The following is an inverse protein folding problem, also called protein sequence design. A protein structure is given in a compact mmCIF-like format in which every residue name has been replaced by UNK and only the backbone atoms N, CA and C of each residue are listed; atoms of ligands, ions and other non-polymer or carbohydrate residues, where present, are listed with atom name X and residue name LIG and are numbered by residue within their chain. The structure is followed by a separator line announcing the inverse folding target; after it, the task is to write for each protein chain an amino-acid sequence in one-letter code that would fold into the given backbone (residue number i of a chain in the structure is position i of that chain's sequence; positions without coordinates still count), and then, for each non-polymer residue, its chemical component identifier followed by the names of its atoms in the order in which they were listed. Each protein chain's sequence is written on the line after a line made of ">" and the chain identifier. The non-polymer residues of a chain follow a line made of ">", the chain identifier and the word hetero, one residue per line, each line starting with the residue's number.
data_IF_662240460066
#
_entry.id   IF_662240460066
#
_cell.length_a   1.000
_cell.length_b   1.000
_cell.length_c   1.000
_cell.angle_alpha   90.00
_cell.angle_beta   90.00
_cell.angle_gamma   90.00
#
_symmetry.space_group_name_H-M   'P 1'
#
loop_
_entity.id
_entity.type
_entity.pdbx_description
1 polymer ?
#
# COMPACT_ATOMS: atom_id res chain seq x y z
N UNK A 1 -40.28 7.52 1.54
CA UNK A 1 -39.44 6.57 1.05
C UNK A 1 -38.53 6.71 1.41
N UNK A 2 -38.04 5.76 2.31
CA UNK A 2 -36.72 5.58 2.50
C UNK A 2 -35.50 5.08 1.54
N UNK A 3 -34.66 6.11 1.22
CA UNK A 3 -33.67 5.41 0.43
C UNK A 3 -32.34 4.53 1.30
N UNK A 4 -32.74 3.77 1.13
CA UNK A 4 -31.93 2.57 1.69
C UNK A 4 -30.73 2.66 0.44
N UNK A 5 -29.79 3.26 0.75
CA UNK A 5 -28.51 3.25 -0.22
C UNK A 5 -28.06 1.66 -0.19
N UNK A 6 -28.75 1.07 -0.91
CA UNK A 6 -28.09 -0.55 -1.04
C UNK A 6 -26.54 -0.63 -0.98
N UNK A 7 -25.66 -1.43 -0.39
CA UNK A 7 -24.58 -1.57 -0.41
C UNK A 7 -24.06 -2.80 -0.28
N UNK A 8 -23.36 -3.28 -1.04
CA UNK A 8 -22.58 -4.94 -0.45
C UNK A 8 -20.80 -4.89 -1.07
N UNK A 9 -20.86 -5.81 -0.16
CA UNK A 9 -19.08 -5.99 -0.15
C UNK A 9 -18.55 -7.17 -0.50
N UNK A 10 -17.85 -7.95 -1.29
CA UNK A 10 -17.56 -9.30 -2.12
C UNK A 10 -16.41 -9.30 -2.33
N UNK A 11 -15.46 -10.47 -1.91
CA UNK A 11 -14.11 -10.59 -2.32
C UNK A 11 -14.35 -12.15 -2.98
N UNK A 12 -13.68 -12.23 -4.15
CA UNK A 12 -13.31 -13.12 -4.92
C UNK A 12 -12.88 -14.53 -4.84
N UNK A 13 -13.39 -15.40 -4.40
CA UNK A 13 -12.25 -16.98 -3.67
C UNK A 13 -12.41 -17.89 -4.77
N UNK A 14 -12.62 -17.76 -5.96
CA UNK A 14 -12.48 -18.48 -7.28
C UNK A 14 -13.46 -19.25 -7.89
N UNK A 15 -14.34 -19.03 -6.78
CA UNK A 15 -16.21 -19.61 -7.39
C UNK A 15 -16.92 -18.22 -7.88
N UNK A 16 -17.38 -18.18 -9.13
CA UNK A 16 -18.05 -17.32 -9.52
C UNK A 16 -19.69 -17.00 -9.18
N UNK A 17 -20.24 -18.41 -9.00
CA UNK A 17 -21.59 -18.97 -7.63
C UNK A 17 -21.74 -18.17 -6.94
N UNK A 18 -21.00 -18.55 -6.05
CA UNK A 18 -20.63 -18.26 -4.37
C UNK A 18 -20.84 -16.97 -4.39
N UNK A 19 -19.95 -15.90 -5.00
CA UNK A 19 -19.31 -14.53 -5.12
C UNK A 19 -21.17 -13.74 -5.36
N UNK A 20 -21.21 -14.16 -6.55
CA UNK A 20 -23.05 -13.72 -7.02
C UNK A 20 -24.19 -13.88 -5.89
N UNK A 21 -23.79 -15.67 -5.28
CA UNK A 21 -24.90 -15.54 -3.95
C UNK A 21 -24.77 -14.16 -3.05
N UNK A 22 -23.44 -14.21 -3.03
CA UNK A 22 -23.42 -13.44 -1.50
C UNK A 22 -23.32 -11.59 -1.99
N UNK A 23 -23.46 -11.28 -3.12
CA UNK A 23 -24.15 -10.03 -3.49
C UNK A 23 -25.49 -10.06 -3.15
N UNK A 24 -26.17 -10.73 -4.10
CA UNK A 24 -27.27 -11.02 -4.10
C UNK A 24 -27.76 -10.49 -2.90
N UNK A 25 -27.46 -11.87 -2.01
CA UNK A 25 -28.08 -11.87 -0.61
C UNK A 25 -27.47 -10.74 0.01
N UNK A 26 -26.60 -9.55 0.07
CA UNK A 26 -26.22 -8.77 0.55
C UNK A 26 -27.31 -7.20 0.29
N UNK A 27 -27.80 -7.35 -0.87
CA UNK A 27 -28.52 -6.69 -2.20
C UNK A 27 -30.49 -6.76 -1.73
N UNK A 28 -30.79 -8.12 -0.57
CA UNK A 28 -31.85 -8.52 -0.90
C UNK A 28 -32.35 -8.82 -2.00
N UNK A 29 -31.73 -9.18 -2.65
CA UNK A 29 -32.40 -10.30 -4.55
C UNK A 29 -32.49 -11.56 -4.15
N UNK A 30 -33.58 -12.02 -4.40
CA UNK A 30 -33.69 -13.74 -4.82
C UNK A 30 -32.55 -14.45 -5.03
N UNK A 31 -32.08 -14.98 -4.68
CA UNK A 31 -31.45 -16.12 -5.27
C UNK A 31 -32.18 -17.64 -5.85
N UNK A 32 -33.25 -17.42 -5.65
CA UNK A 32 -33.83 -18.65 -6.39
C UNK A 32 -35.26 -18.64 -7.05
N UNK A 33 -35.37 -19.10 -7.99
CA UNK A 33 -36.99 -19.02 -8.74
C UNK A 33 -38.15 -19.54 -8.42
N UNK A 34 -39.13 -18.82 -9.02
CA UNK A 34 -40.30 -19.03 -8.28
C UNK A 34 -40.72 -20.73 -8.08
N UNK A 35 -39.73 -21.34 -8.63
CA UNK A 35 -39.74 -22.99 -8.42
C UNK A 35 -38.96 -23.22 -7.63
N UNK A 36 -38.44 -22.49 -6.44
CA UNK A 36 -37.67 -22.98 -5.49
C UNK A 36 -36.14 -23.66 -5.99
N UNK A 37 -35.84 -23.38 -6.78
CA UNK A 37 -34.31 -23.36 -7.75
C UNK A 37 -33.27 -22.63 -7.51
N UNK A 38 -32.15 -22.61 -7.02
CA UNK A 38 -30.85 -21.87 -7.31
C UNK A 38 -30.98 -21.42 -9.11
N UNK A 39 -30.66 -20.10 -8.50
CA UNK A 39 -30.39 -19.29 -9.61
C UNK A 39 -29.23 -19.85 -10.72
N UNK A 40 -29.10 -19.99 -11.87
CA UNK A 40 -27.46 -20.25 -12.22
C UNK A 40 -26.70 -18.71 -12.01
N UNK A 41 -25.27 -19.39 -12.54
CA UNK A 41 -24.45 -17.55 -12.00
C UNK A 41 -24.69 -16.47 -12.82
N UNK A 42 -24.91 -17.02 -14.30
CA UNK A 42 -25.24 -15.73 -15.38
C UNK A 42 -27.00 -15.28 -15.38
N UNK A 43 -27.94 -15.81 -14.73
CA UNK A 43 -29.53 -15.73 -13.99
C UNK A 43 -29.09 -14.71 -12.78
N UNK A 44 -27.96 -15.34 -12.08
CA UNK A 44 -27.56 -14.48 -10.99
C UNK A 44 -27.07 -12.58 -11.20
N UNK A 45 -26.39 -12.69 -12.30
CA UNK A 45 -25.44 -11.63 -12.72
C UNK A 45 -26.78 -10.86 -13.48
N UNK A 46 -27.61 -11.00 -14.09
CA UNK A 46 -29.15 -10.49 -14.92
C UNK A 46 -30.08 -10.40 -13.83
N UNK A 47 -29.76 -10.64 -12.64
CA UNK A 47 -31.22 -10.83 -11.83
C UNK A 47 -30.16 -9.36 -10.62
N UNK A 48 -29.20 -9.51 -10.58
CA UNK A 48 -28.34 -8.44 -9.76
C UNK A 48 -28.49 -7.07 -10.22
N UNK A 49 -28.24 -7.10 -12.04
CA UNK A 49 -28.35 -6.06 -12.84
C UNK A 49 -29.69 -5.41 -12.89
N UNK A 50 -30.55 -5.97 -12.93
CA UNK A 50 -31.79 -5.49 -13.03
C UNK A 50 -32.30 -4.71 -11.68
N UNK A 51 -31.77 -5.06 -10.56
CA UNK A 51 -32.07 -4.86 -9.71
C UNK A 51 -31.28 -3.71 -8.79
N UNK A 52 -30.51 -3.10 -9.64
CA UNK A 52 -29.03 -2.28 -9.17
C UNK A 52 -29.49 -0.92 -10.17
N UNK A 53 -29.66 0.01 -9.25
CA UNK A 53 -29.32 1.49 -10.21
C UNK A 53 -28.44 2.07 -9.48
N UNK A 54 -28.91 3.56 -9.50
CA UNK A 54 -27.95 4.93 -9.82
C UNK A 54 -27.69 5.20 -7.57
N UNK A 55 -28.15 4.65 -6.80
CA UNK A 55 -28.40 4.28 -5.72
C UNK A 55 -27.44 3.31 -4.92
N UNK A 56 -27.11 2.45 -5.68
CA UNK A 56 -26.66 0.92 -5.57
C UNK A 56 -25.03 1.20 -5.61
N UNK A 57 -24.67 0.48 -4.44
CA UNK A 57 -22.88 0.60 -4.26
C UNK A 57 -22.19 -0.56 -4.09
N UNK A 58 -21.43 -0.73 -4.98
CA UNK A 58 -20.51 -2.42 -4.68
C UNK A 58 -19.59 -1.69 -4.16
N UNK A 59 -18.86 -2.47 -3.08
CA UNK A 59 -17.31 -2.36 -2.75
C UNK A 59 -16.48 -3.93 -3.08
N UNK A 60 -15.12 -3.93 -3.80
CA UNK A 60 -14.55 -5.18 -4.11
C UNK A 60 -13.45 -4.62 -3.21
N UNK A 61 -12.91 -5.08 -2.23
CA UNK A 61 -11.82 -5.34 -1.41
C UNK A 61 -10.15 -5.63 -1.87
N UNK A 62 -10.51 -6.65 -2.72
CA UNK A 62 -9.40 -7.48 -3.46
C UNK A 62 -9.81 -7.70 -4.96
N UNK A 63 -9.89 -6.35 -5.55
CA UNK A 63 -10.36 -6.19 -6.90
C UNK A 63 -9.32 -6.90 -8.52
N UNK A 64 -8.11 -6.78 -7.49
CA UNK A 64 -7.17 -7.90 -8.10
C UNK A 64 -7.36 -8.74 -8.61
N UNK A 65 -8.34 -9.88 -7.91
CA UNK A 65 -8.24 -10.83 -7.89
C UNK A 65 -9.75 -11.18 -8.84
N UNK A 66 -10.78 -9.98 -9.54
CA UNK A 66 -11.36 -10.35 -10.37
C UNK A 66 -11.23 -11.03 -11.53
N UNK A 67 -12.21 -12.40 -12.27
CA UNK A 67 -12.01 -12.64 -13.30
C UNK A 67 -12.62 -11.36 -14.12
N UNK A 68 -11.72 -11.85 -15.24
CA UNK A 68 -12.23 -10.65 -16.68
C UNK A 68 -13.34 -10.86 -16.90
N UNK A 69 -14.82 -11.84 -17.03
CA UNK A 69 -16.03 -11.92 -17.31
C UNK A 69 -16.69 -11.16 -16.07
N UNK A 70 -15.83 -11.21 -15.02
CA UNK A 70 -16.80 -10.26 -13.60
C UNK A 70 -16.28 -8.63 -14.22
N UNK A 71 -14.84 -8.22 -14.70
CA UNK A 71 -15.02 -7.32 -14.99
C UNK A 71 -15.80 -6.70 -16.09
N UNK A 72 -15.54 -7.03 -17.14
CA UNK A 72 -16.67 -6.38 -18.19
C UNK A 72 -18.14 -6.62 -17.71
N UNK A 73 -18.87 -7.69 -16.73
CA UNK A 73 -19.98 -7.20 -16.18
C UNK A 73 -19.95 -6.28 -15.38
N UNK A 74 -18.62 -5.69 -14.60
CA UNK A 74 -19.02 -4.53 -13.63
C UNK A 74 -19.28 -3.10 -14.51
N UNK A 75 -18.08 -3.21 -15.64
CA UNK A 75 -18.11 -2.29 -17.12
C UNK A 75 -19.90 -1.49 -17.28
N UNK A 76 -20.48 -3.08 -17.65
CA UNK A 76 -21.92 -2.90 -18.26
C UNK A 76 -22.72 -2.13 -16.92
N UNK A 77 -22.44 -2.51 -15.54
CA UNK A 77 -23.25 -2.28 -14.47
C UNK A 77 -22.78 -0.21 -14.22
N UNK A 78 -21.52 0.14 -14.11
CA UNK A 78 -21.26 1.00 -14.38
C UNK A 78 -21.81 2.11 -15.07
N UNK A 79 -21.87 1.72 -17.04
CA UNK A 79 -22.42 2.45 -17.61
C UNK A 79 -24.30 2.25 -17.52
N UNK A 80 -24.61 1.69 -16.67
CA UNK A 80 -26.03 1.77 -16.22
C UNK A 80 -26.62 2.24 -14.92
N UNK A 81 -24.61 3.22 -14.33
CA UNK A 81 -25.10 4.25 -13.20
C UNK A 81 -24.60 3.25 -12.09
N UNK A 82 -24.38 2.25 -11.60
CA UNK A 82 -24.06 1.71 -10.46
C UNK A 82 -22.52 2.26 -10.25
N UNK A 83 -22.56 2.77 -8.93
CA UNK A 83 -20.97 3.34 -8.18
C UNK A 83 -20.75 1.88 -7.41
N UNK A 84 -19.35 1.82 -8.35
CA UNK A 84 -18.23 0.88 -7.84
C UNK A 84 -17.30 0.78 -7.17
N UNK A 85 -16.78 0.62 -6.08
CA UNK A 85 -15.30 0.83 -5.56
C UNK A 85 -14.58 -0.08 -5.38
N UNK A 86 -13.50 0.15 -5.84
CA UNK A 86 -12.68 -1.11 -6.14
C UNK A 86 -11.61 -0.80 -5.18
N UNK A 87 -10.96 -1.71 -4.27
CA UNK A 87 -9.94 -1.27 -4.03
C UNK A 87 -8.77 -2.65 -4.33
N UNK A 88 -7.21 -2.18 -4.72
CA UNK A 88 -6.28 -2.94 -4.56
C UNK A 88 -4.83 -2.07 -4.57
N UNK A 89 -3.83 -3.10 -3.79
CA UNK A 89 -2.91 -2.56 -3.68
C UNK A 89 -1.96 -1.97 -4.88
N UNK A 90 -2.61 -1.88 -6.15
CA UNK A 90 -1.68 -1.58 -7.29
C UNK A 90 -2.96 -1.78 -8.29
N UNK A 91 -2.92 -0.55 -9.04
CA UNK A 91 -4.29 -0.48 -9.95
C UNK A 91 -3.67 -1.45 -11.72
N UNK A 92 -4.16 -2.79 -11.68
CA UNK A 92 -4.10 -3.29 -12.60
C UNK A 92 -3.93 -2.77 -14.13
N UNK A 93 -4.51 -1.49 -14.34
CA UNK A 93 -4.31 -0.94 -15.46
C UNK A 93 -4.54 -1.26 -16.68
N UNK A 94 -6.33 -1.99 -16.74
CA UNK A 94 -6.68 -2.88 -17.74
C UNK A 94 -8.21 -2.90 -17.76
N UNK A 95 -8.75 -3.33 -18.65
CA UNK A 95 -10.46 -3.77 -17.99
C UNK A 95 -11.15 -2.16 -17.70
N UNK A 96 -12.54 -2.39 -16.87
CA UNK A 96 -13.01 -1.64 -15.91
C UNK A 96 -12.03 -0.68 -14.98
N UNK A 97 -10.97 -0.74 -15.02
CA UNK A 97 -9.96 0.27 -13.92
C UNK A 97 -9.52 1.26 -15.01
N UNK A 98 -9.20 1.30 -16.47
CA UNK A 98 -9.47 2.05 -17.03
C UNK A 98 -10.27 3.36 -17.06
N UNK A 99 -11.46 3.07 -16.98
CA UNK A 99 -12.45 3.89 -16.85
C UNK A 99 -12.69 4.46 -14.74
N UNK A 100 -12.39 3.97 -14.48
CA UNK A 100 -12.59 4.21 -13.04
C UNK A 100 -11.53 5.23 -12.13
N UNK A 101 -12.01 6.02 -11.56
CA UNK A 101 -10.99 7.45 -11.08
C UNK A 101 -10.35 6.82 -9.87
N UNK A 102 -9.26 7.04 -10.49
CA UNK A 102 -8.19 6.68 -9.07
C UNK A 102 -7.89 7.11 -7.83
N UNK A 103 -7.73 6.97 -6.66
CA UNK A 103 -7.10 7.14 -5.87
C UNK A 103 -5.92 6.90 -5.05
N UNK A 104 -5.12 7.56 -5.18
CA UNK A 104 -3.72 6.76 -4.57
C UNK A 104 -3.82 7.38 -3.15
N UNK A 105 -3.93 6.31 -1.91
CA UNK A 105 -3.66 6.45 -0.75
C UNK A 105 -1.95 6.75 -0.55
N UNK A 106 -1.70 8.01 -0.47
CA UNK A 106 -0.18 7.81 0.61
C UNK A 106 0.01 7.62 2.07
N UNK A 107 1.05 6.96 2.06
CA UNK A 107 1.76 6.06 3.45
C UNK A 107 1.02 7.46 4.24
N UNK A 108 0.87 6.98 5.53
CA UNK A 108 1.16 8.03 6.96
C UNK A 108 2.30 8.78 7.21
N UNK A 109 2.04 9.42 8.02
CA UNK A 109 3.46 10.17 8.60
C UNK A 109 3.79 9.70 9.34
N UNK A 110 5.24 9.65 9.57
CA UNK A 110 5.80 9.21 10.60
C UNK A 110 4.86 9.56 12.41
N UNK A 111 4.90 11.17 12.19
CA UNK A 111 3.55 11.65 13.32
C UNK A 111 2.43 11.24 13.26
N UNK A 112 1.86 10.90 12.15
CA UNK A 112 0.66 9.79 12.51
C UNK A 112 0.31 8.46 12.92
N UNK A 113 1.57 7.72 12.78
CA UNK A 113 1.83 6.94 13.30
C UNK A 113 2.33 6.74 14.42
N UNK A 114 2.75 7.44 15.02
CA UNK A 114 2.84 8.00 16.70
C UNK A 114 2.11 8.08 16.91
N UNK A 115 1.02 8.97 16.87
CA UNK A 115 -0.21 9.12 17.27
C UNK A 115 -1.33 8.13 17.12
N UNK A 116 -1.26 7.15 16.58
CA UNK A 116 -1.99 5.72 16.30
C UNK A 116 -1.17 5.18 17.62
N UNK A 117 -0.11 4.71 17.47
CA UNK A 117 0.92 4.18 18.24
C UNK A 117 -0.07 4.69 20.83
N UNK A 118 0.65 5.77 20.15
CA UNK A 118 -0.35 6.60 21.55
C UNK A 118 -1.82 6.32 21.99
N UNK A 119 -2.65 6.33 20.83
CA UNK A 119 -4.04 6.19 20.88
C UNK A 119 -4.07 4.97 21.34
N UNK A 120 -3.35 4.02 20.36
CA UNK A 120 -3.31 2.40 21.14
C UNK A 120 -3.11 2.09 22.62
N UNK A 121 -1.86 2.65 23.03
CA UNK A 121 -0.70 2.35 24.35
C UNK A 121 -2.16 2.67 25.30
N UNK A 122 -3.04 3.91 24.93
CA UNK A 122 -4.05 4.48 26.08
C UNK A 122 -5.39 3.42 25.82
N UNK A 123 -5.82 3.09 24.77
CA UNK A 123 -6.89 1.97 24.73
C UNK A 123 -6.31 0.59 25.24
N UNK A 124 -4.85 0.51 25.86
CA UNK A 124 -4.44 -0.91 26.60
C UNK A 124 -4.40 -0.33 27.91
N UNK A 125 -4.74 1.37 28.57
CA UNK A 125 -3.97 1.35 29.81
C UNK A 125 -2.50 0.99 30.47
N UNK A 126 -1.82 0.85 29.13
CA UNK A 126 -0.27 1.12 29.14
C UNK A 126 0.33 2.85 29.22
N UNK A 127 0.82 3.39 30.05
CA UNK A 127 1.51 4.15 30.37
C UNK A 127 2.91 3.76 29.90
N UNK A 128 2.73 4.42 28.78
CA UNK A 128 4.31 4.29 27.45
C UNK A 128 5.12 5.83 27.32
N UNK A 129 6.21 5.88 27.72
CA UNK A 129 6.89 7.36 27.99
C UNK A 129 7.36 7.13 26.08
N UNK A 130 7.57 8.61 26.47
CA UNK A 130 8.04 9.35 24.44
C UNK A 130 9.50 8.72 24.38
N UNK A 131 10.15 8.29 24.87
CA UNK A 131 11.56 8.06 24.75
C UNK A 131 11.50 6.30 23.76
N UNK A 132 10.65 5.57 24.71
CA UNK A 132 10.24 4.18 24.95
C UNK A 132 9.05 3.88 23.01
N UNK A 133 8.36 4.72 22.89
CA UNK A 133 7.47 4.97 22.22
C UNK A 133 8.35 5.16 20.43
N UNK A 134 9.64 6.43 21.13
CA UNK A 134 10.42 5.99 19.55
C UNK A 134 11.41 5.24 19.18
N UNK A 135 11.50 4.43 20.26
CA UNK A 135 12.44 3.51 20.32
C UNK A 135 11.46 2.21 19.04
N UNK A 136 10.04 1.99 19.70
CA UNK A 136 9.04 1.04 18.85
C UNK A 136 8.68 1.85 17.54
N UNK A 137 8.85 3.01 17.53
CA UNK A 137 7.97 3.26 15.99
C UNK A 137 9.20 2.85 14.56
N UNK A 138 10.14 2.84 14.66
CA UNK A 138 10.47 2.16 13.22
C UNK A 138 10.34 0.84 13.32
N UNK A 139 9.77 -0.11 14.58
CA UNK A 139 9.77 -1.68 13.93
C UNK A 139 8.41 -1.42 13.33
N UNK A 140 7.32 -0.34 13.86
CA UNK A 140 6.35 -0.30 12.56
C UNK A 140 6.39 -0.19 11.62
N UNK A 141 7.46 1.16 11.09
CA UNK A 141 7.38 1.28 9.79
C UNK A 141 5.82 2.70 9.50
N UNK A 142 5.42 2.84 8.75
CA UNK A 142 4.46 3.61 8.06
C UNK A 142 3.18 2.78 8.21
N UNK A 143 2.79 1.89 8.50
CA UNK A 143 2.02 1.32 8.59
C UNK A 143 1.01 1.27 10.32
N UNK A 144 -0.11 1.88 10.22
CA UNK A 144 -0.91 1.93 11.14
C UNK A 144 -1.26 0.47 12.04
N UNK A 145 -1.40 -0.14 11.36
CA UNK A 145 -1.66 -1.51 11.89
C UNK A 145 -0.93 -2.26 12.42
N UNK A 146 0.36 -2.42 11.95
CA UNK A 146 1.77 -2.76 12.65
C UNK A 146 2.06 -2.27 13.73
N UNK A 147 1.79 -0.87 13.50
CA UNK A 147 1.64 0.32 14.90
C UNK A 147 1.04 -0.67 15.91
N UNK A 148 -0.27 -0.50 15.45
CA UNK A 148 -0.85 -1.09 16.47
C UNK A 148 -0.35 -2.67 17.31
N UNK A 149 -0.32 -3.63 16.65
CA UNK A 149 0.00 -4.69 16.96
C UNK A 149 2.06 -4.36 17.80
N UNK A 150 2.66 -3.77 17.26
CA UNK A 150 4.06 -3.24 18.20
C UNK A 150 3.38 -2.42 19.82
N UNK A 151 2.65 -1.86 19.82
CA UNK A 151 1.91 -1.67 21.50
C UNK A 151 1.29 -2.66 21.89
N UNK A 152 0.83 -3.46 21.27
CA UNK A 152 0.45 -4.65 21.87
C UNK A 152 1.23 -5.66 22.66
N UNK A 153 2.07 -5.90 21.65
CA UNK A 153 2.90 -6.94 22.11
C UNK A 153 3.26 -6.48 22.95
N UNK A 154 4.21 -5.17 23.36
CA UNK A 154 5.05 -3.99 24.48
C UNK A 154 3.96 -4.34 25.33
N UNK A 155 3.05 -4.31 25.64
CA UNK A 155 1.74 -4.78 26.85
C UNK A 155 1.80 -6.16 27.68
N UNK A 156 2.04 -7.00 26.38
CA UNK A 156 1.90 -8.20 26.95
C UNK A 156 3.56 -8.90 27.18
N UNK A 157 4.40 -7.83 27.12
CA UNK A 157 5.62 -8.13 27.65
C UNK A 157 6.80 -8.71 26.27
N UNK A 158 6.18 -9.07 25.13
CA UNK A 158 6.66 -9.84 23.66
C UNK A 158 7.66 -8.96 23.47
N UNK A 159 9.04 -9.14 23.62
CA UNK A 159 10.44 -8.22 22.52
C UNK A 159 10.02 -8.46 21.22
N UNK A 160 9.81 -7.70 20.19
CA UNK A 160 10.31 -7.48 19.05
C UNK A 160 11.37 -7.20 18.79
N UNK A 161 12.45 -8.07 18.38
CA UNK A 161 13.69 -7.94 17.99
C UNK A 161 14.06 -7.08 16.38
N UNK A 162 13.72 -7.63 15.72
CA UNK A 162 13.77 -7.21 14.48
C UNK A 162 12.53 -6.20 13.42
N UNK A 163 12.79 -5.08 13.22
CA UNK A 163 11.80 -4.50 12.23
C UNK A 163 11.53 -4.94 11.16
N UNK A 164 9.82 -5.15 11.46
CA UNK A 164 9.30 -5.51 10.19
C UNK A 164 9.83 -4.72 8.76
N UNK A 165 9.75 -3.52 8.79
CA UNK A 165 10.14 -2.77 7.62
C UNK A 165 11.90 -2.08 7.88
N UNK A 166 12.81 -2.22 7.38
CA UNK A 166 13.43 -1.44 6.80
C UNK A 166 13.49 -0.01 6.13
N UNK A 167 13.67 1.00 7.02
CA UNK A 167 13.46 2.17 6.87
C UNK A 167 14.48 2.96 6.21
N UNK A 168 14.46 2.54 4.77
CA UNK A 168 16.11 3.46 3.54
C UNK A 168 16.20 4.36 4.44
N UNK A 169 17.27 5.11 5.24
CA UNK A 169 17.71 6.33 5.05
C UNK A 169 18.37 6.76 3.74
N UNK A 170 17.89 7.69 3.13
CA UNK A 170 18.53 8.05 1.78
C UNK A 170 19.80 8.59 2.32
N UNK A 171 21.07 8.26 1.85
CA UNK A 171 22.36 8.33 2.76
C UNK A 171 23.08 9.06 1.21
N UNK A 172 21.93 9.19 -0.21
CA UNK A 172 22.83 9.12 -1.10
C UNK A 172 22.93 10.83 -1.02
N UNK A 173 22.53 11.91 -0.54
CA UNK A 173 23.32 13.25 -0.26
C UNK A 173 24.37 13.32 -0.02
N UNK A 174 24.43 12.66 1.21
CA UNK A 174 25.43 13.02 2.35
C UNK A 174 27.09 12.38 1.60
N UNK A 175 26.85 11.35 1.02
CA UNK A 175 28.11 10.47 0.23
C UNK A 175 28.35 11.96 -1.05
N UNK A 176 27.27 12.18 -1.78
CA UNK A 176 27.94 13.06 -2.98
C UNK A 176 27.94 14.34 -2.24
N UNK A 177 28.01 14.79 -1.19
CA UNK A 177 28.50 16.25 -0.77
C UNK A 177 30.14 16.13 -0.22
N UNK A 178 30.10 14.83 0.53
CA UNK A 178 31.36 14.47 0.67
C UNK A 178 32.37 14.27 -0.56
N UNK A 179 32.13 13.24 -1.30
CA UNK A 179 32.79 13.25 -2.52
C UNK A 179 33.20 15.07 -3.09
N UNK A 180 31.98 15.72 -2.88
CA UNK A 180 32.10 17.13 -3.90
C UNK A 180 32.85 17.90 -3.27
N UNK A 181 33.29 17.61 -1.84
CA UNK A 181 34.31 18.18 -0.82
C UNK A 181 35.92 18.15 -1.36
N UNK A 182 36.11 16.90 -1.57
CA UNK A 182 37.41 16.17 -2.23
C UNK A 182 37.56 16.90 -3.26
N UNK A 183 36.25 17.17 -4.57
CA UNK A 183 37.11 18.25 -5.78
C UNK A 183 36.87 19.53 -5.31
N UNK A 184 36.41 20.32 -3.69
CA UNK A 184 36.79 21.01 -3.72
C UNK A 184 38.47 21.50 -2.92
N UNK A 185 38.53 20.47 -2.27
CA UNK A 185 40.33 20.29 -1.71
C UNK A 185 41.10 20.17 -3.47
N UNK A 186 41.07 19.44 -4.21
CA UNK A 186 41.37 19.66 -5.74
C UNK A 186 42.01 21.17 -6.53
N UNK A 187 40.82 21.38 -6.48
CA UNK A 187 40.70 23.24 -6.74
C UNK A 187 41.32 23.98 -6.00
N UNK A 188 41.53 23.94 -4.68
CA UNK A 188 42.64 24.68 -3.99
C UNK A 188 43.99 24.20 -3.98
N UNK A 189 44.20 23.09 -3.85
CA UNK A 189 45.27 22.39 -4.23
C UNK A 189 46.20 22.91 -5.71
N UNK A 190 45.38 23.29 -7.00
CA UNK A 190 45.34 24.17 -8.14
C UNK A 190 45.84 25.55 -7.85
N UNK A 191 45.07 26.00 -6.88
CA UNK A 191 44.56 27.87 -7.11
C UNK A 191 45.93 28.15 -6.34
N UNK A 192 45.96 26.72 -5.49
CA UNK A 192 47.87 27.63 -4.33
C UNK A 192 48.75 26.72 -4.41
N UNK A 193 49.07 25.98 -5.93
CA UNK A 193 50.29 25.44 -6.62
C UNK A 193 51.07 24.19 -5.82
N UNK A 194 50.24 23.72 -4.85
CA UNK A 194 50.18 22.60 -3.87
C UNK A 194 49.80 21.34 -4.15
N UNK A 195 50.39 20.48 -5.12
CA UNK A 195 50.80 19.54 -5.87
C UNK A 195 50.31 18.73 -4.97
N UNK A 196 50.53 18.13 -3.43
CA UNK A 196 50.19 16.93 -2.34
C UNK A 196 48.30 17.21 -2.68
N UNK A 197 48.46 18.37 -2.23
CA UNK A 197 46.51 18.55 -1.94
C UNK A 197 45.39 18.32 -3.26
N UNK A 198 46.45 18.80 -4.85
CA UNK A 198 45.76 18.34 -6.15
C UNK A 198 45.58 16.80 -6.03
N UNK A 199 46.69 16.14 -5.69
CA UNK A 199 46.83 14.51 -5.74
C UNK A 199 45.80 13.92 -4.98
N UNK A 200 46.00 14.40 -3.47
CA UNK A 200 45.20 13.90 -2.65
C UNK A 200 43.48 14.18 -2.73
N UNK A 201 43.45 15.38 -3.47
CA UNK A 201 42.00 15.68 -3.56
C UNK A 201 41.43 14.48 -4.76
N UNK A 202 42.42 14.49 -6.18
CA UNK A 202 41.67 13.98 -6.76
C UNK A 202 41.81 12.59 -7.14
N UNK A 203 42.69 12.22 -6.11
CA UNK A 203 42.93 10.35 -5.45
C UNK A 203 41.63 10.27 -5.13
N UNK A 204 41.20 10.98 -4.06
CA UNK A 204 40.00 10.52 -3.11
C UNK A 204 38.89 10.49 -3.21
N UNK A 205 38.62 11.55 -4.62
CA UNK A 205 37.47 11.51 -5.63
C UNK A 205 37.12 10.00 -6.18
N UNK A 206 38.09 10.21 -6.90
CA UNK A 206 37.82 8.47 -8.38
C UNK A 206 37.56 7.38 -6.94
N UNK A 207 38.72 7.51 -5.89
CA UNK A 207 38.44 6.05 -5.47
C UNK A 207 36.73 6.18 -4.69
N UNK A 208 36.57 7.21 -3.44
CA UNK A 208 35.23 7.69 -3.56
C UNK A 208 34.20 7.01 -4.50
N UNK A 209 34.02 7.74 -5.63
CA UNK A 209 33.24 7.32 -6.94
C UNK A 209 33.16 5.84 -6.81
N UNK A 210 34.54 4.88 -7.44
CA UNK A 210 34.52 4.04 -7.49
C UNK A 210 33.12 2.96 -6.14
N UNK A 211 34.01 3.04 -5.10
CA UNK A 211 33.21 2.47 -4.10
C UNK A 211 31.79 2.65 -3.95
N UNK A 212 31.44 3.75 -4.58
CA UNK A 212 29.96 4.51 -4.93
C UNK A 212 29.31 3.56 -5.76
N UNK A 213 29.91 3.28 -7.06
CA UNK A 213 30.01 2.10 -8.11
C UNK A 213 29.46 1.01 -7.66
N UNK A 214 30.27 0.46 -6.95
CA UNK A 214 30.29 -0.70 -6.46
C UNK A 214 29.32 -1.52 -5.64
N UNK A 215 29.26 -0.14 -4.20
CA UNK A 215 27.82 -0.20 -3.89
C UNK A 215 26.76 -0.58 -4.23
N UNK A 216 26.25 0.71 -5.76
CA UNK A 216 24.99 0.33 -6.26
C UNK A 216 24.78 -1.06 -6.76
N UNK A 217 26.05 -1.61 -7.29
CA UNK A 217 25.83 -2.85 -8.24
C UNK A 217 25.12 -3.42 -7.02
N UNK A 218 25.92 -3.62 -5.84
CA UNK A 218 24.90 -4.56 -4.80
C UNK A 218 23.49 -4.08 -4.27
N UNK A 219 23.05 -2.73 -4.43
CA UNK A 219 21.96 -2.44 -4.22
C UNK A 219 20.52 -2.91 -5.34
N UNK A 220 20.95 -3.82 -6.32
CA UNK A 220 19.72 -4.16 -7.44
C UNK A 220 19.11 -5.55 -7.16
N UNK A 221 19.44 -6.46 -6.14
CA UNK A 221 18.95 -6.95 -6.31
C UNK A 221 17.88 -7.70 -5.14
N UNK A 222 16.48 -7.36 -4.65
CA UNK A 222 15.70 -8.40 -4.83
C UNK A 222 14.24 -7.58 -4.79
N UNK A 223 13.53 -7.18 -5.55
CA UNK A 223 12.15 -7.28 -5.74
C UNK A 223 11.73 -8.00 -5.28
N UNK A 224 11.11 -8.70 -3.61
CA UNK A 224 10.04 -9.15 -3.13
C UNK A 224 8.96 -8.59 -3.48
N UNK A 225 8.15 -9.98 -4.11
CA UNK A 225 6.95 -9.75 -5.16
C UNK A 225 6.77 -10.40 -6.90
N UNK A 226 7.56 -10.93 -6.65
CA UNK A 226 7.27 -11.69 -7.94
C UNK A 226 8.09 -13.15 -7.55
#
# INVERSE_FOLDING_TARGET
>A
MVLVDLAAIAIYKGSGKKFFQALAFQLDIPTENDEGKSLTMDQLKEEIAANCNDSTLLIFPEAKRLTTGIRYWLEDLMASGVRVVCLAVANPGRDIFLEMLEIELEMPSDQRIREVMRSEAKRQGLNISESRLAELQPLAGRNPMVAKKVVRNESLGLKQHKPEHTQYVVIMPIIIAALMSFGIIRFIGMGTGNKSLYIFGGVSLVAGMTLKQLGSIRGARKRLGQ
#
